data_IF_181970144321
#
_entry.id   IF_181970144321
#
_cell.length_a   1.000
_cell.length_b   1.000
_cell.length_c   1.000
_cell.angle_alpha   90.00
_cell.angle_beta   90.00
_cell.angle_gamma   90.00
#
_symmetry.space_group_name_H-M   'P 1'
#
loop_
_entity.id
_entity.type
_entity.pdbx_description
1 polymer ?
#
# COMPACT_ATOMS: atom_id res chain seq x y z
N UNK A 1 14.32 -61.20 -16.21
CA UNK A 1 13.19 -60.31 -15.29
C UNK A 1 13.53 -59.29 -15.08
N UNK A 2 12.86 -58.11 -15.78
CA UNK A 2 12.67 -56.44 -15.56
C UNK A 2 13.58 -55.48 -16.13
N UNK A 3 13.68 -55.08 -17.77
CA UNK A 3 13.42 -53.18 -18.06
C UNK A 3 13.86 -52.26 -17.14
N UNK A 4 14.79 -51.08 -17.06
CA UNK A 4 14.66 -50.64 -18.80
C UNK A 4 15.37 -49.06 -18.61
N UNK A 5 15.77 -48.48 -19.35
CA UNK A 5 16.42 -47.14 -19.71
C UNK A 5 17.78 -46.90 -20.15
N UNK A 6 18.02 -46.69 -21.48
CA UNK A 6 18.21 -45.97 -22.53
C UNK A 6 19.81 -44.97 -21.90
N UNK A 7 20.47 -44.78 -23.41
CA UNK A 7 21.85 -43.82 -23.55
C UNK A 7 22.32 -42.79 -22.48
N UNK A 8 23.75 -42.49 -23.26
CA UNK A 8 24.63 -42.47 -23.62
C UNK A 8 26.17 -42.76 -23.33
N UNK A 9 27.08 -43.29 -24.30
CA UNK A 9 28.22 -43.03 -24.05
C UNK A 9 28.83 -43.57 -25.15
N UNK A 10 29.79 -43.01 -25.15
CA UNK A 10 31.42 -43.57 -26.18
C UNK A 10 31.52 -44.09 -27.32
N UNK A 11 31.69 -43.31 -28.60
CA UNK A 11 32.53 -43.83 -29.71
C UNK A 11 32.58 -42.78 -30.25
N UNK A 12 34.19 -42.33 -29.94
CA UNK A 12 35.38 -41.40 -30.63
C UNK A 12 36.60 -42.23 -31.16
N UNK A 13 36.57 -42.18 -32.16
CA UNK A 13 37.62 -42.86 -32.71
C UNK A 13 38.05 -42.83 -34.26
N UNK A 14 38.28 -41.84 -34.69
CA UNK A 14 39.17 -42.19 -36.38
C UNK A 14 38.85 -41.58 -37.46
N UNK A 15 38.20 -40.17 -37.55
CA UNK A 15 37.94 -39.76 -38.66
C UNK A 15 38.46 -38.37 -38.81
N UNK A 16 39.76 -38.23 -38.88
CA UNK A 16 39.90 -36.58 -40.18
C UNK A 16 41.42 -36.86 -39.42
N UNK A 17 42.60 -37.58 -40.38
CA UNK A 17 43.57 -37.37 -40.85
C UNK A 17 43.84 -36.85 -42.05
N UNK A 18 44.56 -35.38 -42.28
CA UNK A 18 44.86 -34.78 -43.61
C UNK A 18 46.05 -34.87 -43.97
N UNK A 19 46.15 -35.94 -45.20
CA UNK A 19 47.59 -36.11 -46.33
C UNK A 19 48.03 -34.36 -47.17
N UNK A 20 49.39 -34.67 -46.99
CA UNK A 20 49.94 -33.29 -47.39
C UNK A 20 51.04 -34.43 -48.44
N UNK A 21 51.52 -34.65 -49.84
CA UNK A 21 52.48 -34.72 -50.54
C UNK A 21 53.03 -33.23 -50.96
N UNK A 22 54.63 -33.76 -50.70
CA UNK A 22 55.28 -32.66 -51.04
C UNK A 22 57.39 -33.46 -52.07
N UNK A 23 56.90 -32.58 -53.40
CA UNK A 23 58.02 -33.02 -54.07
C UNK A 23 59.59 -32.73 -53.18
N UNK A 24 60.26 -33.67 -52.86
CA UNK A 24 61.91 -33.10 -52.15
C UNK A 24 62.74 -32.87 -53.58
N UNK A 25 63.85 -32.17 -53.03
CA UNK A 25 64.52 -31.36 -54.02
C UNK A 25 65.45 -32.57 -55.43
N UNK A 26 65.27 -33.85 -55.50
CA UNK A 26 65.41 -34.62 -56.04
C UNK A 26 64.34 -35.19 -57.30
N UNK A 27 63.08 -34.29 -57.05
CA UNK A 27 61.90 -34.67 -58.11
C UNK A 27 61.06 -35.84 -57.62
N UNK A 28 61.37 -36.41 -56.24
CA UNK A 28 60.32 -37.61 -56.17
C UNK A 28 59.22 -37.41 -54.92
N UNK A 29 58.26 -37.40 -54.97
CA UNK A 29 57.03 -37.49 -54.19
C UNK A 29 56.50 -38.01 -52.63
N UNK A 30 57.29 -37.90 -51.74
CA UNK A 30 56.76 -38.39 -50.57
C UNK A 30 55.83 -37.74 -49.35
N UNK A 31 54.81 -38.88 -48.33
CA UNK A 31 53.45 -38.66 -48.34
C UNK A 31 54.07 -38.60 -47.01
N UNK A 32 53.99 -37.38 -45.98
CA UNK A 32 53.67 -37.10 -44.48
C UNK A 32 52.25 -37.09 -44.07
N UNK A 33 52.05 -37.42 -42.60
CA UNK A 33 50.85 -37.78 -42.23
C UNK A 33 51.26 -36.52 -41.02
N UNK A 34 50.21 -34.75 -40.84
CA UNK A 34 50.55 -34.02 -40.10
C UNK A 34 49.75 -34.34 -39.22
N UNK A 35 49.94 -34.54 -37.96
CA UNK A 35 49.32 -34.08 -36.42
C UNK A 35 48.74 -32.95 -36.02
N UNK A 36 47.73 -32.88 -35.70
CA UNK A 36 47.26 -31.71 -35.66
C UNK A 36 47.82 -30.90 -34.46
N UNK A 37 48.37 -29.64 -34.48
CA UNK A 37 49.21 -28.21 -34.06
C UNK A 37 48.15 -28.28 -32.64
N UNK A 38 49.24 -28.44 -31.80
CA UNK A 38 48.70 -27.23 -30.52
C UNK A 38 49.33 -25.74 -30.57
N UNK A 39 48.79 -24.82 -30.63
CA UNK A 39 48.93 -23.27 -30.82
C UNK A 39 49.21 -22.83 -29.41
N UNK A 40 50.75 -22.83 -28.77
CA UNK A 40 50.49 -21.90 -27.74
C UNK A 40 51.93 -21.53 -28.43
N UNK A 41 51.68 -19.93 -28.59
CA UNK A 41 52.31 -18.75 -28.69
C UNK A 41 53.78 -19.09 -29.83
N UNK A 42 52.82 -17.86 -30.96
CA UNK A 42 54.23 -16.59 -30.98
C UNK A 42 53.58 -15.46 -31.68
N UNK A 43 54.05 -14.00 -31.31
CA UNK A 43 53.52 -12.84 -32.06
C UNK A 43 54.17 -12.99 -33.71
N UNK A 44 53.17 -11.83 -34.28
CA UNK A 44 53.83 -11.10 -35.14
C UNK A 44 52.90 -9.71 -34.82
N UNK A 45 53.68 -8.93 -34.28
CA UNK A 45 53.70 -7.26 -34.51
C UNK A 45 53.11 -6.82 -35.99
N UNK A 46 52.27 -5.87 -36.21
CA UNK A 46 52.14 -4.69 -36.78
C UNK A 46 51.24 -3.64 -36.87
N UNK A 47 51.44 -2.97 -35.88
CA UNK A 47 51.42 -1.36 -36.05
C UNK A 47 49.21 -1.07 -35.29
N UNK A 48 50.22 -0.71 -34.35
CA UNK A 48 49.63 0.87 -33.28
C UNK A 48 48.34 1.53 -33.61
N UNK A 49 47.26 1.28 -33.43
CA UNK A 49 47.01 2.51 -32.04
C UNK A 49 46.79 2.41 -31.24
N UNK A 50 47.35 3.35 -30.04
CA UNK A 50 47.01 3.33 -28.51
C UNK A 50 46.12 4.48 -28.55
N UNK A 51 44.76 4.48 -28.46
CA UNK A 51 43.79 5.35 -27.67
C UNK A 51 43.40 3.99 -26.17
N UNK A 52 44.43 4.20 -24.74
CA UNK A 52 43.89 3.52 -24.13
C UNK A 52 42.51 3.09 -23.26
N UNK A 53 41.56 2.67 -23.82
CA UNK A 53 40.42 2.33 -23.37
C UNK A 53 40.35 1.19 -23.30
N UNK A 54 40.57 0.41 -22.07
CA UNK A 54 40.09 -0.88 -21.29
C UNK A 54 38.28 -0.98 -21.74
N UNK A 55 38.02 -1.73 -22.25
CA UNK A 55 36.81 -1.91 -22.50
C UNK A 55 35.84 -2.86 -21.15
N UNK A 56 35.13 -2.40 -20.39
CA UNK A 56 34.90 -3.00 -18.85
C UNK A 56 33.78 -3.87 -18.79
N UNK A 57 33.80 -4.99 -17.96
CA UNK A 57 32.63 -5.80 -18.25
C UNK A 57 31.01 -5.44 -17.57
N UNK A 58 30.42 -5.98 -18.14
CA UNK A 58 28.54 -5.27 -18.01
C UNK A 58 28.41 -6.04 -16.94
N UNK A 59 27.26 -5.20 -16.48
CA UNK A 59 26.30 -5.20 -15.11
C UNK A 59 24.94 -5.27 -15.58
N UNK A 60 24.30 -4.39 -16.57
CA UNK A 60 22.91 -4.85 -16.80
C UNK A 60 22.73 -5.29 -18.62
N UNK A 61 21.82 -5.96 -18.51
CA UNK A 61 20.96 -6.92 -19.72
C UNK A 61 20.10 -5.77 -20.60
N UNK A 62 20.32 -5.32 -21.04
CA UNK A 62 20.86 -4.01 -22.56
C UNK A 62 20.91 -4.60 -23.34
N UNK A 63 19.90 -5.45 -24.28
CA UNK A 63 20.10 -6.09 -25.68
C UNK A 63 20.39 -4.86 -26.63
N UNK A 64 20.39 -3.65 -26.32
CA UNK A 64 20.57 -2.69 -27.00
C UNK A 64 22.30 -2.26 -27.29
N UNK A 65 23.04 -2.68 -26.17
CA UNK A 65 24.60 -2.47 -26.02
C UNK A 65 25.05 -3.73 -26.51
N UNK A 66 24.33 -5.06 -26.72
CA UNK A 66 25.49 -5.76 -27.50
C UNK A 66 25.62 -6.04 -28.58
N UNK A 67 25.31 -4.65 -29.92
CA UNK A 67 24.86 -4.12 -31.00
C UNK A 67 25.79 -2.97 -31.24
N UNK A 68 26.06 -2.47 -30.36
CA UNK A 68 26.84 -1.11 -30.37
C UNK A 68 28.48 -1.05 -30.56
N UNK A 69 28.97 -0.60 -31.30
CA UNK A 69 30.48 -0.25 -31.49
C UNK A 69 30.96 0.21 -30.37
N UNK A 70 32.16 0.22 -29.60
CA UNK A 70 32.87 0.57 -28.62
C UNK A 70 32.58 2.48 -28.19
N UNK A 71 32.89 2.81 -29.88
CA UNK A 71 32.87 4.56 -29.54
C UNK A 71 31.34 4.87 -29.06
N UNK A 72 30.77 4.15 -29.67
CA UNK A 72 28.89 4.31 -29.64
C UNK A 72 28.53 4.57 -28.09
N UNK A 73 28.86 3.38 -27.45
CA UNK A 73 28.88 3.32 -26.22
C UNK A 73 29.68 4.53 -25.23
N UNK A 74 30.87 5.07 -25.47
CA UNK A 74 31.31 5.47 -25.44
C UNK A 74 30.76 7.12 -25.20
N UNK A 75 30.24 7.31 -26.48
CA UNK A 75 29.25 8.70 -26.67
C UNK A 75 27.96 8.34 -25.88
N UNK A 76 27.49 7.58 -25.82
CA UNK A 76 26.11 7.24 -24.99
C UNK A 76 26.32 7.64 -23.70
N UNK A 77 27.44 6.51 -23.04
CA UNK A 77 27.57 7.43 -21.90
C UNK A 77 27.82 8.49 -21.37
N UNK A 78 28.64 9.16 -22.48
CA UNK A 78 29.01 10.70 -22.21
C UNK A 78 28.12 11.50 -22.16
N UNK A 79 26.38 11.18 -23.01
CA UNK A 79 25.61 12.16 -23.46
C UNK A 79 24.68 11.97 -21.92
N UNK A 80 24.32 10.91 -21.71
CA UNK A 80 23.99 10.33 -20.03
C UNK A 80 24.79 11.29 -19.30
N UNK A 81 26.03 11.25 -19.10
CA UNK A 81 26.71 11.83 -17.76
C UNK A 81 26.11 13.43 -18.12
N UNK A 82 26.22 14.00 -19.46
CA UNK A 82 25.92 15.24 -19.38
C UNK A 82 24.32 15.36 -18.90
N UNK A 83 23.34 14.52 -19.14
CA UNK A 83 21.84 14.76 -19.01
C UNK A 83 21.53 14.91 -17.53
N UNK A 84 22.49 13.77 -16.93
CA UNK A 84 22.88 13.65 -15.80
C UNK A 84 23.05 15.08 -14.82
N UNK A 85 24.09 15.18 -15.45
CA UNK A 85 24.62 16.88 -14.66
C UNK A 85 23.67 18.13 -15.00
N UNK A 86 22.90 18.12 -16.33
CA UNK A 86 21.93 19.14 -16.39
C UNK A 86 21.04 19.14 -15.60
N UNK A 87 20.74 17.81 -14.99
CA UNK A 87 19.66 17.54 -14.38
C UNK A 87 19.90 18.13 -13.07
N UNK A 88 20.84 17.70 -12.56
CA UNK A 88 21.64 18.44 -11.13
C UNK A 88 21.69 19.46 -10.98
N UNK A 89 22.32 20.26 -12.14
CA UNK A 89 22.30 21.94 -12.66
C UNK A 89 20.71 22.28 -12.66
N UNK A 90 19.93 21.93 -13.17
CA UNK A 90 18.69 22.25 -12.98
C UNK A 90 17.67 22.20 -11.67
N UNK A 91 17.82 20.90 -11.10
CA UNK A 91 17.83 20.67 -9.44
C UNK A 91 17.98 21.66 -8.50
N UNK A 92 19.62 21.77 -8.36
CA UNK A 92 20.07 22.69 -7.53
C UNK A 92 19.46 24.42 -8.27
N UNK A 93 19.19 25.05 -8.84
CA UNK A 93 18.49 26.02 -9.50
C UNK A 93 17.13 26.24 -9.03
N UNK A 94 16.45 25.22 -8.91
CA UNK A 94 15.26 25.17 -8.85
C UNK A 94 15.26 24.97 -6.78
N UNK A 95 15.81 24.09 -6.27
CA UNK A 95 16.08 23.95 -5.01
C UNK A 95 16.20 25.68 -4.38
N UNK A 96 17.47 26.42 -5.30
CA UNK A 96 17.93 27.53 -4.30
C UNK A 96 16.55 28.85 -4.91
N UNK A 97 15.84 27.96 -5.53
CA UNK A 97 14.48 29.42 -6.01
C UNK A 97 13.60 29.23 -5.11
N UNK A 98 13.57 27.80 -4.88
CA UNK A 98 12.54 27.58 -3.55
C UNK A 98 13.21 27.77 -2.34
N UNK A 99 13.95 27.87 -2.10
CA UNK A 99 14.36 28.65 -0.94
C UNK A 99 14.04 30.23 -0.74
N UNK A 100 14.24 30.51 -2.03
CA UNK A 100 14.39 32.53 -2.09
C UNK A 100 12.99 32.78 -1.73
N UNK A 101 11.80 31.98 -2.51
CA UNK A 101 10.59 32.14 -2.48
C UNK A 101 9.78 31.76 -1.14
N UNK A 102 10.49 30.59 -0.20
CA UNK A 102 10.01 30.19 1.42
C UNK A 102 10.42 31.47 2.01
N UNK A 103 11.78 32.18 1.50
CA UNK A 103 11.81 33.45 2.74
C UNK A 103 11.28 34.56 2.27
N UNK A 104 10.99 34.91 1.31
CA UNK A 104 9.44 35.88 0.98
C UNK A 104 8.64 35.82 1.62
N UNK A 105 8.07 34.51 2.07
CA UNK A 105 6.45 34.12 2.09
C UNK A 105 6.18 33.37 1.54
N UNK A 106 6.50 32.98 0.21
CA UNK A 106 5.24 32.61 -1.17
C UNK A 106 5.35 30.52 -0.68
N UNK A 107 4.96 30.65 0.18
CA UNK A 107 4.81 28.96 0.54
C UNK A 107 4.35 28.37 -0.52
N UNK A 108 3.38 28.78 -1.15
CA UNK A 108 2.59 27.79 -2.26
C UNK A 108 3.56 28.01 -3.45
N UNK A 109 3.89 29.05 -3.84
CA UNK A 109 5.17 28.95 -4.80
C UNK A 109 6.36 28.03 -4.41
N UNK A 110 6.73 28.41 -3.62
CA UNK A 110 8.11 27.53 -3.23
C UNK A 110 8.02 26.38 -3.09
N UNK A 111 6.40 25.05 -2.79
CA UNK A 111 6.04 24.36 -2.88
C UNK A 111 6.17 23.17 -4.39
N UNK A 112 5.24 24.28 -5.19
CA UNK A 112 5.29 23.55 -6.95
C UNK A 112 6.68 24.23 -7.41
N UNK A 113 7.97 24.58 -7.10
CA UNK A 113 8.76 24.74 -7.77
C UNK A 113 9.65 23.52 -6.73
N UNK A 114 9.25 23.30 -6.16
CA UNK A 114 10.34 21.99 -5.26
C UNK A 114 9.24 20.57 -5.84
N UNK A 115 8.06 21.27 -6.28
CA UNK A 115 7.36 19.58 -7.50
C UNK A 115 8.11 19.67 -8.75
N UNK A 116 8.35 20.78 -9.05
CA UNK A 116 9.63 20.79 -10.61
C UNK A 116 10.88 20.05 -9.96
N UNK A 117 11.44 20.47 -9.27
CA UNK A 117 12.59 19.64 -8.28
C UNK A 117 13.16 18.76 -8.43
N UNK A 118 11.94 17.95 -7.78
CA UNK A 118 10.96 16.73 -7.46
C UNK A 118 10.82 15.98 -8.84
N UNK A 119 10.88 16.71 -10.30
CA UNK A 119 10.07 15.96 -11.44
C UNK A 119 11.88 15.74 -12.24
N UNK A 120 12.60 16.17 -11.98
CA UNK A 120 13.91 16.95 -12.79
C UNK A 120 14.77 15.70 -12.08
N UNK A 121 14.94 15.95 -10.56
CA UNK A 121 15.56 14.57 -9.65
C UNK A 121 15.02 14.54 -7.79
N UNK A 122 14.27 12.92 -8.43
CA UNK A 122 14.05 12.38 -6.79
C UNK A 122 14.14 11.68 -6.19
N UNK A 123 15.84 12.07 -6.28
CA UNK A 123 16.43 11.58 -4.79
C UNK A 123 17.23 12.43 -4.35
N UNK A 124 17.23 13.81 -4.77
CA UNK A 124 18.04 15.04 -3.78
C UNK A 124 17.64 14.77 -2.67
N UNK A 125 18.71 14.65 -1.70
CA UNK A 125 18.49 14.76 -0.36
C UNK A 125 17.92 16.46 0.09
N UNK A 126 17.86 17.24 -0.27
CA UNK A 126 17.77 19.05 0.05
C UNK A 126 16.08 19.00 -0.23
N UNK A 127 15.05 18.18 -0.73
CA UNK A 127 13.82 18.55 -1.57
C UNK A 127 12.94 18.58 0.01
N UNK A 128 13.18 17.41 0.45
CA UNK A 128 12.57 16.55 1.45
C UNK A 128 12.39 17.45 2.76
N UNK A 129 13.27 17.85 3.24
CA UNK A 129 13.66 18.16 4.57
C UNK A 129 12.95 19.69 4.12
N UNK A 130 12.96 20.55 3.19
CA UNK A 130 12.45 22.02 3.08
C UNK A 130 10.67 21.32 2.57
N UNK A 131 11.01 20.55 1.94
CA UNK A 131 9.16 20.71 1.67
C UNK A 131 8.75 20.47 2.90
N UNK A 132 8.78 19.34 4.23
CA UNK A 132 8.36 19.15 5.27
C UNK A 132 8.06 20.21 5.83
N UNK A 133 9.19 21.08 5.84
CA UNK A 133 9.32 22.72 6.34
C UNK A 133 8.25 23.94 6.31
N UNK A 134 8.32 23.45 4.81
CA UNK A 134 6.84 24.34 4.43
C UNK A 134 5.83 23.66 4.42
N UNK A 135 5.34 22.17 4.61
CA UNK A 135 4.39 22.06 4.56
C UNK A 135 3.61 21.83 6.15
N UNK A 136 4.62 22.32 6.96
CA UNK A 136 4.15 22.22 8.40
C UNK A 136 4.17 23.32 9.18
N UNK A 137 4.65 24.64 7.96
CA UNK A 137 4.98 26.04 9.25
C UNK A 137 6.28 25.97 9.90
N UNK A 138 6.89 25.39 9.67
CA UNK A 138 8.41 25.25 10.39
C UNK A 138 7.96 24.30 11.59
N UNK A 139 7.02 22.68 11.18
CA UNK A 139 6.72 21.87 12.10
C UNK A 139 5.73 22.24 13.38
N UNK A 140 5.03 23.26 13.11
CA UNK A 140 4.19 23.57 13.96
C UNK A 140 2.72 23.36 13.64
N UNK A 141 2.11 22.79 12.17
CA UNK A 141 1.19 22.82 11.75
C UNK A 141 1.21 21.36 11.45
N UNK A 142 -0.32 20.72 11.58
CA UNK A 142 -0.25 19.34 10.52
C UNK A 142 -1.54 19.39 9.65
N UNK A 143 -1.96 20.52 9.24
CA UNK A 143 -2.98 20.87 8.34
C UNK A 143 -2.83 19.50 7.20
N UNK A 144 -1.53 19.29 6.51
CA UNK A 144 -1.50 18.47 5.68
C UNK A 144 -0.77 17.13 5.73
N UNK A 145 -1.49 16.49 6.71
CA UNK A 145 -0.98 15.67 7.57
C UNK A 145 -0.47 14.18 6.61
N UNK A 146 -1.44 13.87 5.66
CA UNK A 146 -1.57 12.87 4.15
C UNK A 146 0.07 12.92 3.74
N UNK A 147 0.35 14.46 3.08
CA UNK A 147 1.57 14.83 2.57
C UNK A 147 2.56 14.66 3.23
N UNK A 148 2.29 15.17 4.49
CA UNK A 148 3.57 15.01 5.47
C UNK A 148 3.79 13.63 5.50
N UNK A 149 3.47 12.77 5.52
CA UNK A 149 3.72 11.44 5.64
C UNK A 149 4.43 10.64 4.20
N UNK A 150 3.93 11.50 3.31
CA UNK A 150 4.29 11.18 2.21
C UNK A 150 5.57 11.95 1.19
N UNK A 151 6.20 12.58 2.17
CA UNK A 151 7.20 13.55 2.33
C UNK A 151 8.07 13.18 3.10
N UNK A 152 7.66 12.42 4.39
CA UNK A 152 8.53 12.01 5.44
C UNK A 152 9.14 10.62 5.46
N UNK A 153 8.43 9.88 4.39
CA UNK A 153 8.80 8.57 3.71
C UNK A 153 9.58 8.82 2.94
N UNK A 154 9.39 9.79 1.79
CA UNK A 154 10.90 10.11 0.61
C UNK A 154 12.12 10.90 1.96
N UNK A 155 12.14 11.34 2.83
CA UNK A 155 12.93 11.86 3.88
C UNK A 155 13.77 11.13 4.48
N UNK A 156 13.27 9.78 4.56
CA UNK A 156 13.86 8.89 5.16
C UNK A 156 14.44 7.94 4.21
N UNK A 157 14.27 7.86 3.37
CA UNK A 157 15.10 7.15 2.30
C UNK A 157 16.28 8.07 1.19
N UNK A 158 16.34 9.23 0.90
CA UNK A 158 17.13 10.20 0.51
C UNK A 158 17.59 11.22 1.41
N UNK A 159 16.99 11.63 2.33
CA UNK A 159 17.79 12.82 2.88
C UNK A 159 19.23 12.40 4.04
N UNK A 160 20.18 13.57 4.19
CA UNK A 160 21.22 13.01 4.70
C UNK A 160 20.85 12.84 5.72
N UNK A 161 21.77 11.95 7.31
CA UNK A 161 21.76 11.47 8.20
C UNK A 161 21.42 13.09 9.45
N UNK A 162 22.15 13.83 8.89
CA UNK A 162 22.58 14.78 10.04
C UNK A 162 21.06 15.72 9.57
N UNK A 163 20.51 16.28 8.48
CA UNK A 163 19.28 16.72 8.38
C UNK A 163 18.00 16.04 8.87
N UNK A 164 17.86 14.50 8.82
CA UNK A 164 17.09 13.67 9.56
C UNK A 164 16.88 13.67 11.44
N UNK A 165 18.23 14.02 12.03
CA UNK A 165 18.54 13.83 13.28
C UNK A 165 18.42 15.16 13.68
N UNK A 166 18.46 16.24 12.84
CA UNK A 166 17.88 17.96 13.38
C UNK A 166 16.17 17.51 13.19
N UNK A 167 15.89 17.17 12.41
CA UNK A 167 14.30 17.08 11.72
C UNK A 167 13.61 16.42 13.26
N UNK A 168 13.97 15.26 13.76
CA UNK A 168 13.86 14.03 14.89
C UNK A 168 13.88 14.74 16.05
N UNK A 169 15.15 15.53 16.15
CA UNK A 169 14.66 16.17 17.19
C UNK A 169 13.81 17.42 17.72
N UNK A 170 13.75 18.43 16.60
CA UNK A 170 12.68 19.33 16.86
C UNK A 170 11.10 18.98 16.29
N UNK A 171 10.85 18.19 15.29
CA UNK A 171 9.97 17.74 15.09
C UNK A 171 9.35 16.49 15.82
N UNK A 172 9.75 15.54 16.49
CA UNK A 172 9.16 14.02 16.86
C UNK A 172 8.72 14.85 18.28
N UNK A 173 9.15 15.57 18.95
CA UNK A 173 8.22 16.25 20.30
C UNK A 173 7.34 16.98 20.14
N UNK A 174 6.62 17.41 18.71
CA UNK A 174 5.89 18.03 18.02
C UNK A 174 4.52 16.86 17.70
N UNK A 175 5.66 15.98 16.87
CA UNK A 175 4.28 14.88 16.98
C UNK A 175 3.47 14.05 18.00
N UNK A 176 4.65 13.94 19.45
CA UNK A 176 3.89 13.02 20.13
C UNK A 176 3.16 13.70 21.28
N UNK A 177 3.61 14.98 20.79
CA UNK A 177 2.46 16.21 21.90
C UNK A 177 0.98 16.12 21.03
N UNK A 178 1.07 16.32 19.61
CA UNK A 178 -0.08 15.97 19.18
C UNK A 178 -0.82 15.07 18.86
N UNK A 179 -0.22 13.75 19.08
CA UNK A 179 -0.65 12.59 18.64
C UNK A 179 -1.41 12.29 20.45
N UNK A 180 -0.69 12.37 21.77
CA UNK A 180 -1.59 12.30 22.87
C UNK A 180 -2.86 13.32 22.74
N UNK A 181 -2.57 14.70 22.41
CA UNK A 181 -3.93 15.59 22.32
C UNK A 181 -4.76 14.63 21.47
N UNK A 182 -4.78 14.18 19.88
CA UNK A 182 -5.68 13.30 19.32
C UNK A 182 -6.15 12.24 20.17
N UNK A 183 -5.23 11.51 20.88
CA UNK A 183 -5.42 10.24 21.76
C UNK A 183 -6.31 10.23 22.45
N UNK A 184 -6.42 11.81 23.63
CA UNK A 184 -7.06 12.14 24.83
C UNK A 184 -8.94 12.33 24.27
N UNK A 185 -8.77 13.51 23.03
CA UNK A 185 -10.05 13.70 22.26
C UNK A 185 -10.59 12.65 21.66
N UNK A 186 -10.07 11.68 21.30
CA UNK A 186 -10.72 10.18 20.55
C UNK A 186 -11.23 9.36 22.18
N UNK A 187 -10.41 9.30 23.00
CA UNK A 187 -11.10 8.66 24.05
C UNK A 187 -12.09 9.68 24.78
N UNK A 188 -12.26 11.08 24.79
CA UNK A 188 -13.52 11.42 25.40
C UNK A 188 -14.95 11.24 24.33
N UNK A 189 -14.45 11.38 23.21
CA UNK A 189 -15.47 11.44 22.28
C UNK A 189 -16.02 9.57 21.99
N UNK A 190 -15.20 8.58 21.78
CA UNK A 190 -15.61 7.64 21.79
C UNK A 190 -16.42 7.31 23.22
N UNK A 191 -16.01 7.64 24.01
CA UNK A 191 -17.02 7.89 26.19
C UNK A 191 -18.39 8.07 25.86
N UNK A 192 -18.63 9.43 24.57
CA UNK A 192 -19.17 10.01 24.81
C UNK A 192 -20.61 9.55 23.54
N UNK A 193 -19.85 8.99 22.73
CA UNK A 193 -20.46 7.98 21.77
C UNK A 193 -20.95 6.61 22.35
N UNK A 194 -20.22 6.06 23.09
CA UNK A 194 -21.09 4.92 23.84
C UNK A 194 -21.80 5.06 24.65
N UNK A 195 -22.08 6.26 25.61
CA UNK A 195 -23.14 6.90 26.68
C UNK A 195 -24.46 6.46 25.36
N UNK A 196 -24.51 7.77 24.54
CA UNK A 196 -25.01 8.13 23.55
C UNK A 196 -25.92 7.02 22.78
N UNK A 197 -24.75 6.30 22.74
CA UNK A 197 -25.71 4.42 21.89
C UNK A 197 -26.34 4.25 23.20
N UNK A 198 -25.94 4.05 23.78
CA UNK A 198 -26.57 3.13 25.07
C UNK A 198 -27.95 3.54 25.31
N UNK A 199 -28.17 4.88 25.68
CA UNK A 199 -29.39 5.75 25.52
C UNK A 199 -30.00 5.53 24.61
N UNK A 200 -29.35 6.00 23.67
CA UNK A 200 -30.17 5.12 21.73
C UNK A 200 -31.12 3.61 22.24
N UNK A 201 -29.82 2.73 22.08
CA UNK A 201 -30.19 1.50 22.73
C UNK A 201 -31.63 1.16 23.22
N UNK A 202 -31.39 1.78 24.83
CA UNK A 202 -32.66 1.70 25.94
C UNK A 202 -34.28 2.59 25.01
N UNK A 203 -33.99 3.15 24.31
CA UNK A 203 -34.89 4.31 23.32
C UNK A 203 -35.83 3.59 22.27
N UNK A 204 -34.82 2.89 21.45
CA UNK A 204 -34.93 1.85 20.25
C UNK A 204 -35.36 0.64 20.59
N UNK A 205 -35.10 0.11 21.53
CA UNK A 205 -35.72 -1.40 22.48
C UNK A 205 -36.62 -1.30 22.86
N UNK A 206 -37.17 -0.03 23.18
CA UNK A 206 -38.45 0.01 23.98
C UNK A 206 -39.64 0.60 23.02
N UNK A 207 -39.25 1.06 21.57
CA UNK A 207 -39.94 1.08 20.08
C UNK A 207 -39.94 -0.32 19.66
N UNK A 208 -39.15 -1.04 19.36
CA UNK A 208 -39.55 -2.57 18.98
C UNK A 208 -40.33 -3.41 20.29
N UNK A 209 -39.90 -3.46 21.59
CA UNK A 209 -40.92 -3.78 21.91
C UNK A 209 -42.51 -3.31 21.69
N UNK A 210 -42.79 -2.58 21.78
CA UNK A 210 -44.01 -1.93 21.48
C UNK A 210 -44.54 -2.40 20.04
N UNK A 211 -43.85 -2.08 19.35
CA UNK A 211 -44.46 -2.44 17.50
C UNK A 211 -44.18 -4.13 17.70
N UNK A 212 -43.65 -4.90 18.07
CA UNK A 212 -43.57 -6.50 18.22
C UNK A 212 -45.20 -6.43 18.62
N UNK A 213 -45.44 -5.66 20.01
CA UNK A 213 -46.62 -6.30 20.75
C UNK A 213 -48.42 -5.84 19.56
N UNK A 214 -47.86 -4.64 18.80
CA UNK A 214 -48.86 -4.22 17.99
C UNK A 214 -48.50 -5.05 16.95
N UNK A 215 -48.03 -5.46 16.64
CA UNK A 215 -48.13 -6.75 15.62
C UNK A 215 -48.67 -7.99 16.29
N UNK A 216 -48.16 -8.97 17.15
CA UNK A 216 -48.66 -9.93 17.50
C UNK A 216 -49.92 -9.74 18.05
N UNK A 217 -50.69 -8.51 18.65
CA UNK A 217 -52.47 -8.05 18.41
C UNK A 217 -53.03 -7.77 17.56
N UNK A 218 -52.23 -7.93 16.17
CA UNK A 218 -53.56 -7.69 14.95
C UNK A 218 -52.60 -8.92 14.09
N UNK A 219 -51.42 -10.05 14.44
CA UNK A 219 -51.43 -11.34 13.56
C UNK A 219 -52.08 -12.39 14.51
N UNK A 220 -52.29 -12.82 15.72
CA UNK A 220 -52.57 -13.72 16.93
C UNK A 220 -54.51 -13.80 16.37
N UNK A 221 -55.00 -12.85 16.60
CA UNK A 221 -56.68 -12.41 16.01
C UNK A 221 -56.62 -12.42 14.47
N UNK A 222 -55.80 -12.56 13.98
CA UNK A 222 -55.87 -12.95 12.40
C UNK A 222 -55.59 -14.41 12.09
N UNK A 223 -54.58 -14.95 12.66
CA UNK A 223 -54.64 -16.99 12.50
C UNK A 223 -55.44 -17.57 12.96
N UNK A 224 -56.06 -17.05 14.65
CA UNK A 224 -57.40 -17.78 14.52
C UNK A 224 -58.27 -17.51 14.35
N UNK A 225 -58.96 -16.23 13.81
CA UNK A 225 -60.17 -16.25 12.57
C UNK A 225 -59.74 -16.99 11.18
N UNK A 226 -58.41 -17.01 11.11
CA UNK A 226 -58.35 -17.84 9.67
C UNK A 226 -58.76 -18.94 9.96
N UNK A 227 -57.96 -19.67 10.70
CA UNK A 227 -58.14 -21.19 11.56
C UNK A 227 -59.35 -21.57 11.41
N UNK A 228 -60.05 -20.60 12.27
CA UNK A 228 -61.91 -20.90 12.78
C UNK A 228 -62.53 -20.91 11.16
N UNK A 229 -62.50 -19.41 10.17
CA UNK A 229 -62.68 -20.06 8.46
C UNK A 229 -62.48 -21.18 7.97
N UNK A 230 -61.49 -21.69 8.13
CA UNK A 230 -60.77 -22.78 7.39
C UNK A 230 -61.82 -23.78 8.26
N UNK A 231 -61.59 -23.78 9.20
CA UNK A 231 -62.52 -25.07 9.72
C UNK A 231 -64.55 -25.30 9.46
N UNK A 232 -64.69 -23.91 9.81
CA UNK A 232 -66.05 -23.96 9.46
C UNK A 232 -66.57 -24.20 8.30
N UNK A 233 -65.56 -23.82 7.01
CA UNK A 233 -65.53 -23.62 5.66
C UNK A 233 -66.11 -25.01 5.05
N UNK A 234 -65.63 -26.08 5.72
CA UNK A 234 -65.65 -27.94 5.37
C UNK A 234 -67.20 -28.03 5.73
N UNK A 235 -67.82 -27.32 6.79
CA UNK A 235 -69.42 -27.38 7.01
C UNK A 235 -69.90 -26.36 6.97
N UNK A 236 -69.82 -25.38 5.71
CA UNK A 236 -70.65 -24.65 5.89
C UNK A 236 -71.95 -25.06 5.09
N UNK A 237 -72.31 -25.92 4.71
CA UNK A 237 -73.54 -26.16 3.98
C UNK A 237 -74.07 -27.10 4.41
N UNK A 238 -73.90 -28.02 5.82
CA UNK A 238 -74.31 -28.51 6.34
C UNK A 238 -75.98 -28.34 7.10
N UNK A 239 -75.91 -27.03 7.53
CA UNK A 239 -77.51 -26.28 8.21
C UNK A 239 -77.99 -25.58 6.60
N UNK A 240 -79.13 -26.23 7.35
CA UNK A 240 -80.72 -25.55 6.55
C UNK A 240 -81.27 -24.18 6.66
N UNK A 241 -80.68 -23.68 7.30
CA UNK A 241 -80.81 -22.34 8.11
C UNK A 241 -79.49 -21.57 7.72
N UNK A 242 -78.99 -21.86 6.58
CA UNK A 242 -77.57 -20.77 6.04
C UNK A 242 -76.74 -19.91 7.14
N UNK A 243 -77.10 -20.90 8.42
CA UNK A 243 -76.21 -19.58 9.55
C UNK A 243 -74.43 -19.80 9.26
N UNK A 244 -74.16 -20.88 9.15
CA UNK A 244 -73.17 -21.51 8.74
C UNK A 244 -72.34 -20.53 7.81
N UNK A 245 -73.06 -20.35 7.03
CA UNK A 245 -72.58 -19.83 5.54
C UNK A 245 -72.12 -18.14 6.46
N UNK A 246 -73.11 -17.46 6.73
CA UNK A 246 -72.68 -16.31 7.32
C UNK A 246 -72.13 -16.19 7.89
N UNK A 247 -71.66 -17.05 9.39
CA UNK A 247 -70.79 -16.64 10.02
C UNK A 247 -69.49 -17.16 9.48
N UNK A 248 -69.28 -18.18 8.59
CA UNK A 248 -68.26 -18.47 7.74
C UNK A 248 -67.63 -16.88 6.53
N UNK A 249 -68.37 -16.33 6.00
CA UNK A 249 -67.91 -15.24 5.48
C UNK A 249 -67.94 -13.95 6.50
N UNK A 250 -68.20 -13.68 7.20
CA UNK A 250 -68.29 -12.63 8.58
C UNK A 250 -66.89 -13.01 9.04
N UNK A 251 -66.32 -14.42 9.40
CA UNK A 251 -65.31 -14.84 9.99
C UNK A 251 -63.55 -14.13 8.52
N UNK A 252 -63.95 -14.58 7.72
CA UNK A 252 -63.48 -14.55 6.57
C UNK A 252 -62.81 -12.77 6.81
N UNK A 253 -64.24 -12.20 6.45
CA UNK A 253 -64.57 -10.51 6.24
C UNK A 253 -63.18 -9.94 7.81
N UNK A 254 -63.44 -10.44 8.91
CA UNK A 254 -63.14 -10.33 10.14
C UNK A 254 -61.12 -10.15 9.91
N UNK A 255 -61.27 -12.13 9.35
CA UNK A 255 -59.79 -11.78 9.22
C UNK A 255 -58.54 -11.14 7.87
N UNK A 256 -59.43 -10.52 7.14
CA UNK A 256 -59.42 -9.73 5.97
C UNK A 256 -58.88 -8.48 6.80
N UNK A 257 -59.29 -7.83 7.41
CA UNK A 257 -59.17 -6.62 8.45
C UNK A 257 -58.17 -6.55 8.94
N UNK A 258 -58.18 -7.84 9.55
CA UNK A 258 -56.75 -8.17 10.65
C UNK A 258 -55.10 -8.24 9.76
N UNK A 259 -55.74 -8.58 8.67
CA UNK A 259 -54.69 -8.88 8.00
C UNK A 259 -54.06 -7.74 7.36
N UNK A 260 -54.90 -6.82 6.69
CA UNK A 260 -54.16 -5.29 6.70
C UNK A 260 -54.12 -4.82 7.85
N UNK A 261 -54.43 -5.11 8.73
CA UNK A 261 -54.19 -3.93 10.30
C UNK A 261 -52.48 -4.52 10.57
N UNK A 262 -52.26 -6.12 10.00
CA UNK A 262 -51.02 -7.06 10.10
C UNK A 262 -50.04 -6.27 9.51
N UNK A 263 -50.43 -6.05 8.22
CA UNK A 263 -49.56 -5.42 6.89
C UNK A 263 -48.90 -4.02 7.54
N UNK A 264 -49.97 -3.34 8.08
CA UNK A 264 -49.65 -1.87 8.28
C UNK A 264 -48.46 -1.69 9.50
N UNK A 265 -49.00 -2.79 10.08
CA UNK A 265 -47.96 -2.49 11.95
C UNK A 265 -46.63 -3.56 11.33
N UNK A 266 -46.14 -3.98 10.03
CA UNK A 266 -44.76 -4.38 9.98
C UNK A 266 -43.87 -3.23 9.17
N UNK A 267 -44.56 -2.04 8.97
CA UNK A 267 -43.67 -0.83 8.50
C UNK A 267 -43.09 -0.30 9.73
N UNK A 268 -43.83 -0.06 11.41
CA UNK A 268 -43.12 0.50 12.15
C UNK A 268 -42.16 -0.75 12.99
N UNK A 269 -42.47 -1.78 12.64
CA UNK A 269 -41.35 -2.67 12.89
C UNK A 269 -40.19 -2.91 12.27
N UNK A 270 -39.95 -2.92 11.27
CA UNK A 270 -39.31 -3.14 9.93
C UNK A 270 -38.07 -1.46 10.54
N UNK A 271 -38.82 -0.36 11.05
CA UNK A 271 -38.29 1.31 11.06
C UNK A 271 -37.32 0.96 12.26
N UNK A 272 -38.23 0.15 13.50
CA UNK A 272 -37.30 -0.31 14.59
C UNK A 272 -36.07 -0.69 14.67
N UNK A 273 -36.39 -2.14 13.94
CA UNK A 273 -35.17 -3.01 13.99
C UNK A 273 -33.71 -2.10 13.00
N UNK A 274 -34.62 -1.33 12.05
CA UNK A 274 -33.29 -0.74 10.97
C UNK A 274 -33.06 0.34 11.82
N UNK A 275 -33.29 0.91 12.80
CA UNK A 275 -32.58 1.84 13.57
C UNK A 275 -31.53 1.23 14.68
N UNK A 276 -32.10 0.26 15.40
CA UNK A 276 -31.36 -0.46 16.44
C UNK A 276 -30.14 -1.18 15.76
N UNK A 277 -30.11 -1.59 13.72
CA UNK A 277 -29.06 -1.56 13.19
C UNK A 277 -28.07 -0.85 13.23
N UNK A 278 -28.44 0.43 12.82
CA UNK A 278 -27.75 1.34 12.37
C UNK A 278 -27.03 2.21 13.43
N UNK A 279 -28.00 2.06 14.71
CA UNK A 279 -26.83 2.53 16.32
C UNK A 279 -25.75 1.46 16.51
N UNK A 280 -25.88 0.16 15.86
CA UNK A 280 -24.24 0.02 15.99
C UNK A 280 -23.08 0.25 15.25
N UNK A 281 -23.48 0.98 14.16
CA UNK A 281 -22.31 1.56 13.59
C UNK A 281 -21.77 2.64 13.66
N UNK A 282 -20.92 3.08 13.97
CA UNK A 282 -20.52 4.70 14.60
C UNK A 282 -20.69 5.39 13.33
N UNK A 283 -20.22 4.97 11.91
CA UNK A 283 -20.18 5.62 10.77
C UNK A 283 -21.56 5.97 10.58
N UNK A 284 -22.54 5.96 11.34
CA UNK A 284 -24.13 6.06 11.20
C UNK A 284 -24.44 7.72 11.97
N UNK A 285 -23.26 8.05 13.12
CA UNK A 285 -23.55 9.08 13.79
C UNK A 285 -22.38 10.10 13.45
N UNK A 286 -22.60 11.24 14.09
CA UNK A 286 -21.67 12.55 13.72
C UNK A 286 -20.41 12.63 14.91
N UNK A 287 -21.05 12.11 15.74
CA UNK A 287 -19.94 11.90 16.82
C UNK A 287 -19.07 10.30 16.46
N UNK A 288 -19.44 9.49 16.00
CA UNK A 288 -18.93 8.39 15.37
C UNK A 288 -17.99 8.33 14.15
N UNK A 289 -18.66 9.26 13.39
CA UNK A 289 -17.63 9.93 12.08
C UNK A 289 -16.82 10.81 12.64
N UNK A 290 -16.66 11.63 13.69
CA UNK A 290 -15.83 12.40 14.44
C UNK A 290 -14.29 11.83 14.72
N UNK A 291 -14.96 10.21 15.85
CA UNK A 291 -14.37 9.54 16.31
C UNK A 291 -13.34 8.71 15.14
N UNK A 292 -13.44 7.93 14.28
CA UNK A 292 -13.15 7.75 12.79
C UNK A 292 -12.11 8.65 12.67
N UNK A 293 -12.62 9.75 12.19
CA UNK A 293 -11.30 10.39 12.06
C UNK A 293 -10.49 10.75 12.70
N UNK A 294 -10.83 10.96 13.79
CA UNK A 294 -9.27 11.39 15.18
C UNK A 294 -8.64 10.15 14.77
N UNK A 295 -9.35 8.67 14.53
CA UNK A 295 -8.20 7.39 14.49
C UNK A 295 -7.24 7.35 13.26
N UNK A 296 -8.26 8.36 12.04
CA UNK A 296 -7.41 8.27 11.22
C UNK A 296 -6.13 8.98 11.23
N UNK A 297 -6.41 10.20 11.62
CA UNK A 297 -5.43 11.41 12.28
C UNK A 297 -4.53 10.77 12.89
N UNK A 298 -5.10 10.03 13.84
CA UNK A 298 -3.91 9.63 14.84
C UNK A 298 -3.00 8.63 14.14
N UNK A 299 -3.64 7.65 13.27
CA UNK A 299 -2.74 6.04 12.67
C UNK A 299 -1.81 7.09 11.92
N UNK A 300 -1.84 8.36 10.98
CA UNK A 300 -1.27 9.35 10.00
C UNK A 300 -0.04 9.60 11.04
N UNK A 301 -0.57 10.42 12.34
CA UNK A 301 0.37 11.04 13.22
C UNK A 301 1.61 10.05 13.64
N UNK A 302 1.48 8.43 13.68
CA UNK A 302 1.92 7.65 13.97
C UNK A 302 2.60 7.39 12.64
N UNK A 303 2.67 7.11 11.45
CA UNK A 303 3.33 6.94 10.46
C UNK A 303 4.39 7.78 10.68
N UNK A 304 3.62 9.34 9.89
CA UNK A 304 4.81 10.33 10.57
C UNK A 304 5.76 10.19 11.35
N UNK A 305 5.46 9.64 12.82
CA UNK A 305 6.63 10.13 13.50
C UNK A 305 7.47 8.65 13.33
N UNK A 306 7.19 7.74 12.57
CA UNK A 306 7.92 6.67 12.30
C UNK A 306 8.80 6.80 11.43
N UNK A 307 8.62 7.93 9.90
CA UNK A 307 9.25 7.96 9.46
C UNK A 307 10.21 9.23 10.02
N UNK A 308 9.96 10.13 10.74
CA UNK A 308 10.83 11.23 11.33
C UNK A 308 11.44 10.64 12.48
N UNK A 309 11.36 9.68 13.16
CA UNK A 309 12.19 9.41 14.15
C UNK A 309 13.39 8.60 13.60
N UNK A 310 14.65 8.82 14.21
CA UNK A 310 15.98 8.76 13.94
C UNK A 310 16.50 8.49 14.82
N UNK A 311 16.88 7.33 14.88
CA UNK A 311 17.99 6.62 16.53
C UNK A 311 19.56 7.22 16.09
N UNK A 312 20.64 7.74 15.72
CA UNK A 312 21.64 7.72 15.89
C UNK A 312 22.25 6.60 16.35
N UNK A 313 22.53 5.66 16.16
CA UNK A 313 23.10 4.40 16.39
C UNK A 313 24.99 5.12 16.49
N UNK A 314 24.96 5.96 17.18
CA UNK A 314 27.18 6.16 17.59
C UNK A 314 27.40 4.70 17.71
N UNK A 315 28.27 4.28 16.79
CA UNK A 315 29.29 3.73 17.60
C UNK A 315 30.56 4.37 17.73
N UNK A 316 30.70 4.56 19.30
CA UNK A 316 32.17 4.95 19.59
C UNK A 316 32.98 4.17 19.44
N UNK A 317 34.17 3.58 18.92
CA UNK A 317 35.00 2.66 18.95
C UNK A 317 36.25 3.02 19.81
N UNK A 318 35.78 2.57 21.07
CA UNK A 318 36.67 3.01 22.54
C UNK A 318 37.99 2.85 22.03
N UNK A 319 39.34 3.30 22.33
CA UNK A 319 40.81 3.14 22.12
C UNK A 319 41.10 1.88 22.12
N UNK A 320 40.39 0.83 22.63
CA UNK A 320 40.42 -0.40 22.84
C UNK A 320 39.92 -1.45 21.84
N UNK A 321 39.49 -0.85 20.94
CA UNK A 321 38.87 -1.91 19.66
C UNK A 321 37.33 -2.18 20.68
N UNK A 322 36.75 -1.94 21.52
CA UNK A 322 35.23 -2.39 21.45
C UNK A 322 34.06 -1.67 21.59
N UNK A 323 33.47 -2.18 20.74
CA UNK A 323 32.39 -1.00 19.71
C UNK A 323 31.41 -0.84 21.18
N UNK A 324 30.72 0.12 21.49
CA UNK A 324 30.07 0.15 22.67
C UNK A 324 28.57 0.89 21.80
N UNK A 325 27.54 0.23 21.80
CA UNK A 325 26.76 0.08 21.13
C UNK A 325 25.54 0.86 22.18
N UNK A 326 25.35 2.08 22.26
CA UNK A 326 24.31 2.88 23.21
C UNK A 326 23.20 2.94 22.28
N UNK A 327 22.11 1.87 22.50
CA UNK A 327 20.93 1.80 21.59
C UNK A 327 19.78 2.35 22.86
N UNK A 328 19.72 3.92 22.55
CA UNK A 328 18.19 4.58 23.27
C UNK A 328 17.36 3.74 22.17
N UNK A 329 16.76 2.70 22.80
CA UNK A 329 15.57 2.07 21.74
C UNK A 329 14.05 3.37 22.09
N UNK A 330 13.56 3.14 21.46
CA UNK A 330 12.03 3.83 21.83
C UNK A 330 11.18 3.31 22.84
N UNK A 331 10.56 4.04 23.24
CA UNK A 331 9.77 2.98 23.95
C UNK A 331 8.70 2.08 23.02
N UNK A 332 8.64 1.34 22.74
CA UNK A 332 7.95 0.12 22.22
C UNK A 332 6.84 0.21 22.90
N UNK A 333 5.70 1.00 22.56
CA UNK A 333 4.54 1.21 23.32
C UNK A 333 3.64 -0.83 23.03
N UNK A 334 4.70 -1.45 23.58
CA UNK A 334 3.68 -2.79 24.06
C UNK A 334 2.88 -2.63 25.23
N UNK A 335 2.01 -1.99 24.80
CA UNK A 335 0.32 -2.62 25.62
C UNK A 335 -0.86 -2.66 24.72
N UNK A 336 -1.36 -3.86 24.94
CA UNK A 336 -2.89 -4.15 24.65
C UNK A 336 -3.91 -3.57 23.69
#
# INVERSE_FOLDING_TARGET
MAEERLIDDNTDRDKDKKYRFRINEDGEEELEIAEDEQPQEDETDEALYDTGMEVPEFTSDDEEAATMTPEQLFLARKKEEEEQEESVKKAAELIAKARALADEGQTEYALITLDSAQKERPDSADIYPLKLSLLTDGYKNFGHLEECVSVAEKLAKYSSEADRAQISAVFGPQILTEQERVEEENKRLRAENEQKKEERRQRFSGQRRRAVRNLLFAVVPFIGLLIAACVLSGTMYSDESGTLFVVTIVLFGLAGVALIASVLLCRPLARAVRRIRLNKSDSSTALGRECTAGEERATLLRRLYSYVYYVNTITSVDAKGEVETDITEAPVSDKD
#
